data_IF_757961366458
#
_entry.id   IF_757961366458
#
_cell.length_a   1.000
_cell.length_b   1.000
_cell.length_c   1.000
_cell.angle_alpha   90.00
_cell.angle_beta   90.00
_cell.angle_gamma   90.00
#
_symmetry.space_group_name_H-M   'P 1'
#
loop_
_entity.id
_entity.type
_entity.pdbx_description
1 polymer ?
#
# COMPACT_ATOMS: atom_id res chain seq x y z
N UNK A 1 11.18 -22.11 -9.40
CA UNK A 1 12.19 -21.56 -8.25
C UNK A 1 11.51 -20.60 -7.01
N UNK A 2 10.12 -19.82 -7.02
CA UNK A 2 9.48 -19.60 -5.75
C UNK A 2 9.36 -20.86 -4.93
N UNK A 3 8.73 -21.85 -5.22
CA UNK A 3 8.41 -22.77 -4.21
C UNK A 3 9.46 -23.00 -2.94
N UNK A 4 10.41 -23.53 -3.42
CA UNK A 4 11.97 -23.72 -2.88
C UNK A 4 11.92 -22.38 -1.37
N UNK A 5 11.62 -21.67 -1.93
CA UNK A 5 12.20 -20.18 -1.30
C UNK A 5 10.91 -19.90 -0.25
N UNK A 6 9.57 -20.32 -0.75
CA UNK A 6 8.57 -20.08 0.47
C UNK A 6 8.58 -21.39 1.07
N UNK A 7 8.50 -22.05 0.89
CA UNK A 7 9.10 -23.78 1.84
C UNK A 7 10.27 -23.55 2.64
N UNK A 8 11.02 -22.62 2.42
CA UNK A 8 12.08 -22.44 3.72
C UNK A 8 11.43 -21.53 4.95
N UNK A 9 10.40 -20.97 4.58
CA UNK A 9 10.02 -19.92 5.72
C UNK A 9 8.48 -20.71 5.82
N UNK A 10 8.19 -21.56 5.74
CA UNK A 10 6.93 -22.70 5.97
C UNK A 10 6.70 -22.23 7.80
N UNK A 11 8.05 -22.42 8.20
CA UNK A 11 8.08 -22.10 10.23
C UNK A 11 7.99 -20.79 10.93
N UNK A 12 8.52 -19.91 9.78
CA UNK A 12 8.54 -18.49 10.52
C UNK A 12 7.68 -17.63 9.77
N UNK A 13 7.14 -17.89 8.59
CA UNK A 13 6.04 -16.89 8.32
C UNK A 13 4.38 -17.45 8.69
N UNK A 14 3.88 -16.70 9.62
CA UNK A 14 2.88 -17.45 9.72
C UNK A 14 1.67 -17.13 8.42
N UNK A 15 1.09 -18.52 8.04
CA UNK A 15 0.38 -18.57 6.61
C UNK A 15 1.24 -18.23 5.48
N UNK A 16 2.49 -18.43 4.85
CA UNK A 16 3.21 -18.01 4.17
C UNK A 16 2.81 -18.68 2.85
N UNK A 17 1.53 -19.23 2.53
CA UNK A 17 1.08 -19.94 1.85
C UNK A 17 0.01 -18.74 1.17
N UNK A 18 -0.64 -18.13 1.84
CA UNK A 18 -1.60 -17.15 2.02
C UNK A 18 -1.38 -15.87 0.28
N UNK A 19 -2.74 -16.27 0.03
CA UNK A 19 -3.10 -15.13 -1.32
C UNK A 19 -2.65 -13.63 -0.79
N UNK A 20 -2.42 -13.00 -1.46
CA UNK A 20 -2.57 -11.76 -1.67
C UNK A 20 -2.48 -10.90 -3.12
N UNK A 21 -2.78 -9.94 -2.72
CA UNK A 21 -2.38 -9.12 -4.14
C UNK A 21 -0.71 -8.65 -4.16
N UNK A 22 -0.40 -8.06 -5.41
CA UNK A 22 0.85 -7.51 -4.85
C UNK A 22 0.96 -6.74 -6.86
N UNK A 23 1.53 -5.47 -6.23
CA UNK A 23 1.87 -4.39 -7.67
C UNK A 23 2.98 -4.79 -8.39
N UNK A 24 2.81 -4.63 -9.44
CA UNK A 24 3.66 -5.01 -10.44
C UNK A 24 4.89 -3.87 -10.56
N UNK A 25 4.40 -2.82 -10.77
CA UNK A 25 4.89 -1.23 -10.67
C UNK A 25 4.38 -0.92 -9.19
N UNK A 26 5.50 -0.31 -8.66
CA UNK A 26 5.00 0.45 -6.99
C UNK A 26 4.60 1.53 -7.12
N UNK A 27 4.97 2.49 -8.37
CA UNK A 27 4.58 3.60 -8.53
C UNK A 27 3.24 3.60 -8.43
N UNK A 28 2.28 2.62 -9.51
CA UNK A 28 1.15 2.79 -9.38
C UNK A 28 0.09 2.44 -8.53
N UNK A 29 -1.28 2.55 -8.82
CA UNK A 29 -2.23 1.85 -7.75
C UNK A 29 -2.35 0.27 -7.71
N UNK A 30 -3.31 -0.34 -7.41
CA UNK A 30 -3.58 -1.71 -7.75
C UNK A 30 -4.55 -0.89 -8.74
N UNK A 31 -4.53 -1.56 -9.81
CA UNK A 31 -5.49 -1.59 -11.45
C UNK A 31 -5.27 -3.41 -11.59
N UNK A 32 -6.50 -3.93 -12.52
CA UNK A 32 -5.96 -5.14 -12.87
C UNK A 32 -4.69 -5.21 -13.74
N UNK A 33 -4.26 -4.22 -14.50
CA UNK A 33 -2.75 -4.09 -15.58
C UNK A 33 -1.97 -3.84 -14.34
N UNK A 34 -1.77 -3.50 -13.17
CA UNK A 34 -0.61 -3.36 -12.21
C UNK A 34 -0.95 -4.52 -11.12
N UNK A 35 -1.73 -5.37 -11.06
CA UNK A 35 -1.91 -6.18 -10.12
C UNK A 35 -1.88 -7.33 -10.57
N UNK A 36 -1.15 -8.28 -9.41
CA UNK A 36 -1.18 -9.94 -9.85
C UNK A 36 -1.60 -10.63 -8.46
N UNK A 37 -1.39 -12.01 -8.76
CA UNK A 37 -2.07 -13.11 -7.33
C UNK A 37 -0.54 -13.23 -6.83
N UNK A 38 -0.08 -13.47 -5.71
CA UNK A 38 0.90 -13.63 -4.92
C UNK A 38 1.03 -14.35 -3.64
N UNK A 39 1.45 -14.88 -3.09
CA UNK A 39 1.84 -15.34 -1.85
C UNK A 39 2.35 -14.84 -0.89
N UNK A 40 1.74 -14.78 0.46
CA UNK A 40 2.01 -13.87 1.16
C UNK A 40 3.93 -13.97 1.74
N UNK A 41 4.45 -14.91 0.73
CA UNK A 41 6.05 -14.74 1.09
C UNK A 41 6.56 -14.31 0.41
N UNK A 42 6.16 -14.08 -0.98
CA UNK A 42 6.84 -13.71 -1.93
C UNK A 42 6.53 -11.95 -1.64
N UNK A 43 5.45 -12.05 -1.61
CA UNK A 43 4.81 -10.20 -1.19
C UNK A 43 5.54 -9.60 -0.37
N UNK A 44 5.73 -10.42 0.85
CA UNK A 44 7.10 -10.29 2.18
C UNK A 44 8.25 -9.83 1.81
N UNK A 45 9.24 -10.75 0.79
CA UNK A 45 10.41 -10.36 0.22
C UNK A 45 10.19 -9.67 -0.78
N UNK A 46 9.19 -9.19 -1.85
CA UNK A 46 9.22 -8.05 -2.65
C UNK A 46 9.11 -6.59 -1.99
N UNK A 47 8.22 -6.85 -1.10
CA UNK A 47 7.61 -5.19 -0.39
C UNK A 47 8.71 -4.79 0.46
N UNK A 48 9.67 -5.98 1.34
CA UNK A 48 10.66 -6.02 2.25
C UNK A 48 11.85 -5.04 1.16
N UNK A 49 12.11 -5.85 -0.01
CA UNK A 49 13.29 -4.83 -0.82
C UNK A 49 13.10 -3.53 -1.27
N UNK A 50 11.32 -3.30 -1.77
CA UNK A 50 10.93 -1.95 -1.96
C UNK A 50 11.37 -0.70 -1.06
N UNK A 51 11.00 -1.38 0.29
CA UNK A 51 10.84 -0.50 1.32
C UNK A 51 12.70 -0.19 1.63
N UNK A 52 13.60 -1.10 1.84
CA UNK A 52 14.91 -1.41 2.05
C UNK A 52 15.57 -0.44 1.01
N UNK A 53 14.81 -0.21 -0.55
CA UNK A 53 15.26 0.87 -1.28
C UNK A 53 14.78 1.89 -1.76
N UNK A 54 14.12 2.21 -0.97
CA UNK A 54 13.28 3.35 -1.34
C UNK A 54 12.14 3.99 -2.30
N UNK A 55 11.95 2.16 -2.98
CA UNK A 55 10.65 2.44 -3.73
C UNK A 55 9.46 2.76 -3.90
N UNK A 56 8.78 2.04 -2.49
CA UNK A 56 7.32 2.84 -1.98
C UNK A 56 7.88 4.65 -1.19
N UNK A 57 8.85 4.65 -1.14
CA UNK A 57 8.64 6.15 -0.71
C UNK A 57 7.81 6.90 -1.46
N UNK A 58 7.36 7.02 -2.62
CA UNK A 58 5.89 7.72 -3.37
C UNK A 58 4.98 7.20 -2.70
N UNK A 59 4.54 6.03 -1.89
CA UNK A 59 3.26 6.03 -1.20
C UNK A 59 2.89 6.71 -0.21
N UNK A 60 4.16 6.70 0.88
CA UNK A 60 3.99 7.56 2.35
C UNK A 60 4.00 9.10 1.60
N UNK A 61 4.46 10.12 0.63
CA UNK A 61 4.16 11.03 -0.02
C UNK A 61 2.98 11.34 -0.23
N UNK A 62 2.34 10.47 -0.73
CA UNK A 62 1.10 10.55 -1.59
C UNK A 62 0.06 10.83 -0.55
N UNK A 63 0.01 9.84 0.52
CA UNK A 63 -0.43 9.95 2.28
C UNK A 63 -0.02 10.99 2.77
N UNK A 64 1.23 11.83 2.46
CA UNK A 64 0.85 12.79 3.43
C UNK A 64 0.33 14.20 2.64
N UNK A 65 0.10 14.00 1.25
CA UNK A 65 -0.21 15.24 0.55
C UNK A 65 -1.66 14.67 1.13
N UNK A 66 -2.47 13.84 0.62
CA UNK A 66 -4.17 13.59 1.00
C UNK A 66 -4.44 13.74 2.13
N UNK A 67 -3.17 13.94 3.20
CA UNK A 67 -3.62 14.30 5.12
C UNK A 67 -3.81 15.80 4.78
N UNK A 68 -2.90 16.10 4.13
CA UNK A 68 -2.56 17.96 4.25
C UNK A 68 -3.83 18.34 3.43
N UNK A 69 -4.33 18.26 2.37
CA UNK A 69 -5.77 18.18 1.31
C UNK A 69 -6.71 18.01 2.55
N UNK A 70 -7.09 16.83 3.05
CA UNK A 70 -8.01 16.98 4.41
C UNK A 70 -7.79 18.03 5.30
N UNK A 71 -7.00 18.73 5.98
CA UNK A 71 -6.59 19.08 6.74
C UNK A 71 -7.23 20.54 6.08
N UNK A 72 -6.73 21.27 4.78
CA UNK A 72 -7.07 22.45 4.34
C UNK A 72 -8.89 22.22 4.07
N UNK A 73 -9.41 21.65 3.83
CA UNK A 73 -10.86 21.62 3.42
C UNK A 73 -11.23 21.41 4.79
N UNK A 74 -11.10 21.06 5.92
CA UNK A 74 -11.73 21.20 7.20
C UNK A 74 -11.61 22.28 7.74
N UNK A 75 -10.30 23.65 6.90
CA UNK A 75 -10.16 24.85 7.88
C UNK A 75 -10.95 25.52 6.71
N UNK A 76 -11.62 25.24 5.87
CA UNK A 76 -12.08 26.59 4.70
C UNK A 76 -13.86 26.24 4.93
N UNK A 77 -14.19 24.98 6.11
CA UNK A 77 -15.51 24.81 6.11
C UNK A 77 -15.88 24.50 7.46
N UNK A 78 -15.98 25.88 8.61
CA UNK A 78 -17.36 26.54 9.01
C UNK A 78 -17.40 27.95 9.15
N UNK A 79 -18.12 28.72 7.96
CA UNK A 79 -19.13 29.73 8.15
C UNK A 79 -19.91 30.42 6.88
N UNK A 80 -20.72 29.48 6.62
CA UNK A 80 -21.77 29.75 5.89
C UNK A 80 -23.47 29.45 6.50
N UNK A 81 -23.63 30.23 7.28
CA UNK A 81 -25.21 30.68 7.24
C UNK A 81 -26.00 29.77 7.30
N UNK A 82 -26.91 29.72 8.26
CA UNK A 82 -28.33 30.13 8.29
C UNK A 82 -28.95 30.76 9.58
N UNK A 83 -28.91 31.89 9.63
CA UNK A 83 -30.21 32.96 10.15
C UNK A 83 -30.66 32.51 9.42
N UNK A 84 -32.39 32.10 9.96
CA UNK A 84 -33.68 32.62 9.18
C UNK A 84 -34.61 32.84 10.07
N UNK A 85 -35.69 33.48 10.42
CA UNK A 85 -36.10 34.05 10.95
C UNK A 85 -37.63 33.92 11.48
#
# INVERSE_FOLDING_TARGET
KWRNFCESFKEEIEDYNMGTLLRLDCEGDYTPENTTFSVRTQFLAIEIARNKEGYNSCVLRKKQQHEAEKQQNKEVLPETTTQDS
#
